data_IF_357903737558
#
_entry.id   IF_357903737558
#
_cell.length_a   1.000
_cell.length_b   1.000
_cell.length_c   1.000
_cell.angle_alpha   90.00
_cell.angle_beta   90.00
_cell.angle_gamma   90.00
#
_symmetry.space_group_name_H-M   'P 1'
#
loop_
_entity.id
_entity.type
_entity.pdbx_description
1 polymer ?
#
# COMPACT_ATOMS: atom_id res chain seq x y z
N UNK A 1 3.48 15.58 -6.52
CA UNK A 1 3.46 14.94 -7.90
C UNK A 1 1.72 14.98 -8.07
N UNK A 2 1.69 15.39 -9.66
CA UNK A 2 0.49 15.05 -10.08
C UNK A 2 -0.17 14.02 -10.91
N UNK A 3 -1.00 13.45 -10.64
CA UNK A 3 -1.19 12.40 -12.18
C UNK A 3 -2.36 12.20 -12.40
N UNK A 4 -2.45 11.14 -13.30
CA UNK A 4 -3.75 11.03 -13.75
C UNK A 4 -4.41 9.58 -13.68
N UNK A 5 -5.23 9.40 -13.29
CA UNK A 5 -5.99 8.30 -12.68
C UNK A 5 -7.04 7.12 -13.40
N UNK A 6 -6.99 5.79 -13.72
CA UNK A 6 -8.05 5.13 -14.25
C UNK A 6 -8.51 4.53 -13.54
N UNK A 7 -9.52 4.46 -13.04
CA UNK A 7 -10.24 3.54 -12.25
C UNK A 7 -11.59 3.00 -12.66
N UNK A 8 -11.46 1.23 -12.94
CA UNK A 8 -12.17 0.31 -13.43
C UNK A 8 -13.17 0.09 -12.63
N UNK A 9 -13.00 -0.63 -11.42
CA UNK A 9 -13.64 -1.03 -10.72
C UNK A 9 -13.50 -0.51 -9.45
N UNK A 10 -14.67 -0.16 -8.52
CA UNK A 10 -14.50 0.26 -7.28
C UNK A 10 -15.81 -1.11 -5.97
N UNK A 11 -15.56 -1.87 -5.38
CA UNK A 11 -16.31 -2.59 -4.91
C UNK A 11 -16.56 -2.35 -3.32
N UNK A 12 -16.86 -2.25 -1.95
CA UNK A 12 -16.78 -2.24 -0.66
C UNK A 12 -16.77 -3.50 -0.46
N UNK A 13 -15.87 -4.06 0.37
CA UNK A 13 -15.88 -5.41 0.77
C UNK A 13 -15.90 -5.41 2.41
N UNK A 14 -17.02 -5.93 2.53
CA UNK A 14 -17.69 -6.37 3.89
C UNK A 14 -17.33 -7.06 5.02
N UNK A 15 -16.23 -7.19 6.01
CA UNK A 15 -15.78 -8.26 6.46
C UNK A 15 -16.28 -8.24 8.12
N UNK A 16 -17.21 -9.44 7.91
CA UNK A 16 -17.83 -9.81 9.28
C UNK A 16 -16.92 -10.97 10.39
N UNK A 17 -17.09 -10.28 11.63
CA UNK A 17 -16.15 -11.45 12.35
C UNK A 17 -16.61 -11.50 13.59
N UNK A 18 -16.04 -12.10 14.84
CA UNK A 18 -16.48 -12.39 16.07
C UNK A 18 -15.41 -11.20 16.50
N UNK A 19 -16.13 -11.00 17.47
CA UNK A 19 -15.02 -9.43 18.57
C UNK A 19 -13.93 -10.06 18.91
N UNK A 20 -14.01 -11.23 19.27
CA UNK A 20 -12.14 -12.24 19.59
C UNK A 20 -11.38 -12.11 18.81
N UNK A 21 -11.50 -11.93 17.36
CA UNK A 21 -10.39 -11.49 16.09
C UNK A 21 -10.45 -10.40 15.56
N UNK A 22 -8.92 -9.88 15.40
CA UNK A 22 -9.08 -8.90 14.54
C UNK A 22 -9.28 -9.62 13.14
N UNK A 23 -8.95 -8.69 11.93
CA UNK A 23 -8.92 -9.15 10.58
C UNK A 23 -8.09 -8.01 9.71
N UNK A 24 -6.71 -8.76 9.06
CA UNK A 24 -5.86 -7.76 8.56
C UNK A 24 -5.54 -8.54 6.87
N UNK A 25 -5.06 -7.43 6.22
CA UNK A 25 -4.48 -7.81 4.66
C UNK A 25 -3.76 -7.47 4.80
N UNK A 26 -2.31 -8.15 4.05
CA UNK A 26 -1.41 -7.68 3.58
C UNK A 26 -1.20 -6.63 2.52
N UNK A 27 -0.84 -5.26 3.07
CA UNK A 27 -1.13 -4.26 1.91
C UNK A 27 0.53 -4.08 1.87
N UNK A 28 1.49 -4.85 1.65
CA UNK A 28 2.38 -4.71 0.92
C UNK A 28 2.73 -4.31 -0.09
N UNK A 29 3.75 -3.49 -1.27
CA UNK A 29 3.48 -3.43 -2.35
C UNK A 29 3.88 -4.83 -2.94
N UNK A 30 3.61 -5.34 -3.88
CA UNK A 30 3.31 -6.63 -5.02
C UNK A 30 3.53 -6.45 -6.38
N UNK A 31 4.20 -7.38 -6.95
CA UNK A 31 4.50 -7.11 -8.69
C UNK A 31 3.20 -7.41 -8.86
N UNK A 32 2.40 -6.60 -9.90
CA UNK A 32 0.92 -7.38 -10.62
C UNK A 32 0.87 -8.67 -10.92
N UNK A 33 -0.07 -9.34 -10.15
CA UNK A 33 0.31 -10.95 -10.28
C UNK A 33 -1.52 -10.62 -10.97
N UNK A 34 -1.63 -11.69 -11.55
CA UNK A 34 -3.37 -11.94 -11.96
C UNK A 34 -4.22 -12.36 -11.08
N UNK A 35 -5.02 -11.78 -10.72
CA UNK A 35 -6.21 -12.11 -10.02
C UNK A 35 -5.62 -12.57 -8.84
N UNK A 36 -5.16 -11.97 -7.75
CA UNK A 36 -4.39 -12.32 -6.26
C UNK A 36 -5.55 -12.94 -5.30
N UNK A 37 -5.51 -13.81 -4.88
CA UNK A 37 -6.89 -13.99 -3.73
C UNK A 37 -6.54 -13.29 -2.53
N UNK A 38 -7.89 -12.79 -2.34
CA UNK A 38 -8.02 -11.79 -0.98
C UNK A 38 -7.78 -12.74 0.42
N UNK A 39 -6.42 -13.00 0.79
CA UNK A 39 -6.44 -13.68 2.03
C UNK A 39 -6.34 -12.68 3.26
N UNK A 40 -7.59 -12.98 4.35
CA UNK A 40 -7.81 -12.36 5.49
C UNK A 40 -6.83 -13.17 7.10
N UNK A 41 -6.25 -12.36 7.27
CA UNK A 41 -5.13 -13.07 8.55
C UNK A 41 -6.08 -12.71 9.52
N UNK A 42 -5.97 -13.30 10.27
CA UNK A 42 -6.58 -13.58 11.55
C UNK A 42 -6.25 -13.55 13.00
N UNK A 43 -6.21 -12.40 13.85
CA UNK A 43 -5.04 -12.36 15.17
C UNK A 43 -6.05 -12.23 16.40
N UNK A 44 -5.84 -13.15 17.60
CA UNK A 44 -6.96 -13.05 18.45
C UNK A 44 -5.98 -13.08 19.71
N UNK A 45 -4.99 -12.77 19.59
CA UNK A 45 -3.32 -12.20 20.32
C UNK A 45 -2.73 -11.72 19.56
N UNK A 46 -2.70 -10.01 20.13
CA UNK A 46 -1.27 -9.27 19.42
C UNK A 46 -0.49 -9.73 20.37
N UNK A 47 1.16 -9.71 19.96
CA UNK A 47 2.32 -9.95 20.94
C UNK A 47 3.47 -8.94 20.81
N UNK A 48 3.87 -7.90 21.27
CA UNK A 48 4.62 -7.32 21.26
C UNK A 48 6.25 -7.72 21.27
N UNK A 49 6.90 -7.32 20.61
CA UNK A 49 8.37 -8.10 21.09
C UNK A 49 8.96 -7.74 22.17
N UNK A 50 9.81 -7.82 22.92
CA UNK A 50 10.22 -8.01 24.11
C UNK A 50 11.71 -6.69 23.60
N UNK A 51 12.24 -6.54 23.28
CA UNK A 51 12.96 -5.10 22.96
C UNK A 51 13.16 -4.96 20.75
N UNK A 52 13.19 -3.83 20.97
CA UNK A 52 13.33 -3.44 19.20
C UNK A 52 14.51 -2.50 19.48
N UNK A 53 15.78 -2.84 18.25
CA UNK A 53 16.62 -1.53 18.28
C UNK A 53 17.44 -1.15 16.65
N UNK A 54 17.51 -0.31 17.06
CA UNK A 54 18.42 0.08 15.04
C UNK A 54 19.54 -0.52 15.12
N UNK A 55 20.36 -0.18 13.86
CA UNK A 55 21.35 -0.71 13.49
C UNK A 55 22.63 -0.10 14.85
N UNK A 56 22.36 0.89 15.37
CA UNK A 56 23.08 1.73 16.38
C UNK A 56 23.03 1.03 17.71
N UNK A 57 21.90 -0.08 17.97
CA UNK A 57 21.42 -0.40 19.14
C UNK A 57 20.89 0.69 19.67
N UNK A 58 20.09 2.09 19.76
CA UNK A 58 19.13 2.51 20.15
C UNK A 58 17.74 2.33 20.39
N UNK A 59 17.20 2.00 21.72
CA UNK A 59 15.81 1.23 22.13
C UNK A 59 14.63 2.31 21.19
N UNK A 60 14.20 1.31 19.52
CA UNK A 60 12.92 1.86 19.05
C UNK A 60 11.51 1.20 19.42
N UNK A 61 11.94 0.21 20.24
CA UNK A 61 10.54 -0.51 20.89
C UNK A 61 9.55 0.56 21.10
N UNK A 62 9.75 1.90 21.77
CA UNK A 62 8.48 2.35 22.29
C UNK A 62 7.55 3.64 21.05
N UNK A 63 8.32 3.28 20.06
CA UNK A 63 7.88 4.05 18.61
C UNK A 63 6.98 2.52 17.76
N UNK A 64 7.37 1.39 18.29
CA UNK A 64 6.64 0.28 18.04
C UNK A 64 5.34 -0.57 18.57
N UNK A 65 5.15 0.15 19.38
CA UNK A 65 4.02 -0.61 20.64
C UNK A 65 2.67 -0.02 19.71
N UNK A 66 2.15 0.86 19.63
CA UNK A 66 0.81 1.73 18.93
C UNK A 66 0.94 2.34 17.64
N UNK A 67 0.11 2.25 16.72
CA UNK A 67 -0.12 2.88 15.87
C UNK A 67 -0.57 4.38 15.93
N UNK A 68 0.47 4.77 16.42
CA UNK A 68 0.02 6.09 16.75
C UNK A 68 0.84 7.53 16.15
N UNK A 69 1.34 6.93 14.88
CA UNK A 69 2.18 8.30 14.07
C UNK A 69 3.22 8.18 14.20
N UNK A 70 4.35 8.02 15.34
CA UNK A 70 5.37 7.97 16.02
C UNK A 70 6.25 6.81 15.43
N UNK A 71 6.87 7.11 14.41
CA UNK A 71 7.68 6.78 12.95
C UNK A 71 9.58 6.46 14.12
N UNK A 72 9.58 5.13 13.55
CA UNK A 72 11.37 4.31 13.88
C UNK A 72 11.79 5.56 12.71
N UNK A 73 12.47 6.68 12.90
CA UNK A 73 12.97 7.79 12.00
C UNK A 73 14.60 8.02 12.26
N UNK A 74 15.46 7.24 12.56
CA UNK A 74 17.19 7.68 12.58
C UNK A 74 17.76 7.49 11.41
N UNK A 75 17.36 7.48 10.03
CA UNK A 75 17.53 7.55 8.67
C UNK A 75 18.77 8.33 8.67
N UNK A 76 19.91 7.79 8.56
CA UNK A 76 21.08 8.88 7.69
C UNK A 76 20.54 9.22 6.39
N UNK A 77 20.61 10.32 5.75
CA UNK A 77 20.04 10.71 4.15
C UNK A 77 20.98 10.56 3.09
N UNK A 78 21.13 9.96 2.31
CA UNK A 78 21.91 9.75 1.06
C UNK A 78 21.22 10.56 0.07
N UNK A 79 22.31 10.88 -1.25
CA UNK A 79 22.20 11.83 -1.96
C UNK A 79 20.55 12.00 -2.25
N UNK A 80 20.20 10.62 -2.43
CA UNK A 80 18.60 10.88 -3.09
C UNK A 80 17.59 10.83 -2.24
N UNK A 81 16.66 11.55 -2.56
CA UNK A 81 15.04 10.95 -1.35
C UNK A 81 14.86 9.60 -1.42
N UNK A 82 13.96 9.11 -0.13
CA UNK A 82 13.83 7.40 -0.26
C UNK A 82 15.10 6.53 0.09
N UNK A 83 16.18 7.17 -0.13
CA UNK A 83 17.60 6.16 -0.17
C UNK A 83 18.15 6.81 0.94
N UNK A 84 18.90 6.06 1.84
CA UNK A 84 19.82 6.12 3.22
C UNK A 84 20.80 5.30 3.09
N UNK A 85 21.80 5.33 4.38
CA UNK A 85 22.69 4.48 4.51
C UNK A 85 21.76 2.91 4.86
N UNK A 86 22.16 1.68 4.87
CA UNK A 86 21.73 0.63 5.32
C UNK A 86 21.90 0.25 6.74
N UNK A 87 20.45 0.17 7.32
CA UNK A 87 19.89 0.26 8.29
C UNK A 87 19.44 -0.96 8.52
N UNK A 88 19.25 -1.25 10.03
CA UNK A 88 19.01 -2.24 10.54
C UNK A 88 17.38 -2.49 11.52
N UNK A 89 16.65 -2.81 11.29
CA UNK A 89 15.25 -2.94 12.54
C UNK A 89 15.30 -4.80 12.89
N UNK A 90 16.20 -4.16 14.11
CA UNK A 90 16.28 -5.58 14.75
C UNK A 90 14.96 -5.63 15.86
N UNK A 91 13.95 -6.83 15.99
CA UNK A 91 13.34 -7.27 16.99
C UNK A 91 13.50 -8.88 17.73
N UNK A 92 13.33 -8.40 18.90
CA UNK A 92 13.42 -9.82 19.83
C UNK A 92 11.85 -10.21 20.35
N UNK A 93 11.44 -11.39 19.57
CA UNK A 93 10.03 -11.82 19.37
C UNK A 93 10.27 -12.65 20.97
N UNK A 94 11.23 -12.73 21.57
CA UNK A 94 10.90 -13.97 22.46
C UNK A 94 10.71 -14.98 22.78
N UNK A 95 10.45 -15.82 23.77
CA UNK A 95 10.61 -17.35 23.51
C UNK A 95 9.27 -18.11 23.15
N UNK A 96 9.04 -18.93 22.62
CA UNK A 96 7.90 -19.78 21.89
C UNK A 96 8.85 -20.89 21.61
N UNK A 97 7.93 -21.85 20.99
CA UNK A 97 8.32 -23.33 20.26
C UNK A 97 9.04 -23.10 18.78
N UNK A 98 10.23 -23.30 18.21
CA UNK A 98 10.38 -23.13 17.07
C UNK A 98 9.90 -23.67 15.98
N UNK A 99 9.08 -24.49 15.85
CA UNK A 99 7.65 -25.04 15.06
C UNK A 99 6.69 -24.34 15.09
N UNK A 100 6.34 -23.22 15.69
CA UNK A 100 4.87 -22.44 16.41
C UNK A 100 4.82 -21.78 14.65
N UNK A 101 3.50 -21.75 14.49
CA UNK A 101 3.20 -21.17 13.82
C UNK A 101 3.34 -19.49 14.01
N UNK A 102 4.15 -18.66 13.30
CA UNK A 102 4.41 -17.25 13.51
C UNK A 102 4.03 -16.33 12.07
N UNK A 103 3.16 -15.46 12.33
CA UNK A 103 3.16 -13.97 11.46
C UNK A 103 3.61 -13.18 12.04
N UNK A 104 4.37 -12.25 11.65
CA UNK A 104 5.11 -10.44 11.82
C UNK A 104 4.13 -9.67 11.44
N UNK A 105 3.86 -9.06 11.55
CA UNK A 105 3.31 -7.23 10.96
C UNK A 105 3.42 -6.30 11.11
N UNK A 106 4.03 -5.19 10.30
CA UNK A 106 4.74 -3.98 10.58
C UNK A 106 3.77 -3.13 9.68
N UNK A 107 3.56 -2.30 10.82
CA UNK A 107 2.67 -0.84 10.21
C UNK A 107 3.63 -0.06 9.57
N UNK A 108 3.26 0.71 8.58
CA UNK A 108 4.47 1.77 8.48
C UNK A 108 3.61 2.59 7.06
N UNK A 109 4.62 3.37 6.61
CA UNK A 109 4.45 4.31 5.67
C UNK A 109 6.23 3.87 4.45
N UNK A 110 5.89 4.33 2.99
CA UNK A 110 7.62 3.86 2.45
C UNK A 110 7.86 5.93 1.89
N UNK A 111 8.69 6.73 2.42
CA UNK A 111 9.08 7.60 1.85
C UNK A 111 9.62 7.44 0.40
N UNK A 112 9.07 7.14 -0.59
CA UNK A 112 9.51 6.32 -2.32
C UNK A 112 10.42 7.62 -2.50
N UNK A 113 11.63 7.10 -3.77
CA UNK A 113 11.94 7.42 -4.85
C UNK A 113 10.76 7.93 -5.50
N UNK A 114 11.08 8.95 -6.51
CA UNK A 114 10.48 9.39 -7.84
C UNK A 114 10.74 9.26 -8.98
N UNK A 115 10.29 8.86 -9.69
CA UNK A 115 10.43 8.44 -11.44
C UNK A 115 11.95 8.73 -11.80
N UNK A 116 12.11 10.36 -11.59
CA UNK A 116 13.62 10.63 -12.12
C UNK A 116 14.47 9.71 -11.25
N UNK A 117 14.55 9.75 -9.70
CA UNK A 117 15.65 9.23 -8.74
C UNK A 117 15.67 8.21 -9.34
N UNK A 118 14.74 7.37 -9.52
CA UNK A 118 14.79 5.56 -9.74
C UNK A 118 15.21 5.71 -11.73
N UNK A 119 15.81 6.44 -12.60
CA UNK A 119 16.32 6.80 -13.62
C UNK A 119 17.66 7.37 -13.14
N UNK A 120 18.19 7.85 -12.11
CA UNK A 120 19.17 8.26 -11.62
C UNK A 120 20.19 6.84 -11.20
N UNK A 121 19.31 6.43 -10.11
CA UNK A 121 19.64 4.95 -9.41
C UNK A 121 20.16 4.33 -10.74
N UNK A 122 19.23 3.74 -11.81
CA UNK A 122 19.50 2.46 -12.69
C UNK A 122 20.58 2.67 -13.62
N UNK A 123 20.63 4.34 -13.67
CA UNK A 123 22.63 4.62 -14.32
C UNK A 123 23.37 4.49 -13.61
N UNK A 124 23.44 3.97 -12.04
CA UNK A 124 24.77 4.18 -11.23
C UNK A 124 25.55 3.12 -10.99
N UNK A 125 26.46 2.53 -10.89
CA UNK A 125 26.84 1.74 -10.71
C UNK A 125 27.68 1.45 -8.84
N UNK A 126 27.26 2.61 -8.19
CA UNK A 126 27.34 3.01 -6.44
C UNK A 126 25.96 3.12 -5.65
N UNK A 127 25.22 3.58 -6.65
CA UNK A 127 23.67 3.73 -5.86
C UNK A 127 22.91 2.91 -6.22
N UNK A 128 21.94 2.73 -4.92
CA UNK A 128 21.07 2.06 -5.84
C UNK A 128 19.78 1.51 -4.62
N UNK A 129 18.93 0.91 -4.32
CA UNK A 129 17.77 0.76 -3.42
C UNK A 129 18.07 -1.31 -3.09
N UNK A 130 18.05 -0.95 -1.93
CA UNK A 130 18.35 -2.57 -1.22
C UNK A 130 16.51 -2.79 -1.16
N UNK A 131 15.73 -3.88 -1.51
CA UNK A 131 14.64 -4.56 -0.72
C UNK A 131 14.65 -4.86 0.29
N UNK A 132 13.77 -4.27 0.98
CA UNK A 132 13.64 -5.00 2.55
C UNK A 132 13.80 -6.69 2.63
N UNK A 133 14.95 -6.79 3.12
CA UNK A 133 14.64 -8.61 3.70
C UNK A 133 14.96 -8.52 4.89
N UNK A 134 14.60 -9.91 5.11
CA UNK A 134 14.55 -10.66 6.92
C UNK A 134 16.31 -11.62 6.97
N UNK A 135 16.53 -11.46 8.19
CA UNK A 135 17.14 -12.33 8.31
C UNK A 135 17.35 -12.70 10.45
N UNK A 136 17.00 -14.06 10.36
CA UNK A 136 17.13 -14.89 11.53
C UNK A 136 18.61 -15.65 11.93
N UNK A 137 18.28 -15.89 13.22
CA UNK A 137 19.34 -16.39 13.47
C UNK A 137 19.77 -17.52 13.83
N UNK A 138 20.80 -18.31 13.26
CA UNK A 138 21.31 -19.93 13.45
C UNK A 138 22.04 -20.47 14.21
N UNK A 139 22.01 -21.40 14.34
CA UNK A 139 22.44 -22.88 14.89
C UNK A 139 24.37 -22.27 15.58
N UNK A 140 24.81 -21.19 14.71
CA UNK A 140 26.08 -21.05 15.00
C UNK A 140 25.65 -19.76 15.88
N UNK A 141 24.49 -19.08 15.92
CA UNK A 141 24.89 -17.26 15.96
C UNK A 141 24.47 -16.67 15.27
N UNK A 142 24.72 -16.65 13.96
CA UNK A 142 25.02 -16.14 12.88
C UNK A 142 23.90 -15.70 12.14
N UNK A 143 23.07 -14.11 11.74
CA UNK A 143 22.63 -13.71 10.65
C UNK A 143 22.27 -14.51 9.06
N UNK A 144 21.25 -15.11 9.22
CA UNK A 144 21.42 -15.10 7.48
C UNK A 144 20.02 -14.72 6.96
N UNK A 145 19.89 -14.93 5.76
CA UNK A 145 18.34 -14.35 5.35
C UNK A 145 17.45 -15.77 5.40
N UNK A 146 16.40 -15.22 5.33
CA UNK A 146 15.46 -15.91 6.05
C UNK A 146 14.03 -16.09 4.57
N UNK A 147 13.92 -14.04 4.55
CA UNK A 147 13.21 -13.73 3.36
C UNK A 147 14.08 -12.55 2.58
N UNK A 148 14.20 -12.98 1.25
CA UNK A 148 14.71 -12.25 0.25
C UNK A 148 14.40 -10.83 0.01
N UNK A 149 13.09 -11.31 -0.26
CA UNK A 149 11.68 -9.86 -0.05
C UNK A 149 10.67 -9.42 0.53
N UNK A 150 10.92 -8.73 1.82
CA UNK A 150 9.98 -8.77 2.88
C UNK A 150 8.87 -7.55 2.00
N UNK A 151 9.55 -6.82 1.00
CA UNK A 151 8.58 -5.54 0.67
C UNK A 151 8.39 -4.65 1.75
N UNK A 152 7.60 -3.53 0.75
CA UNK A 152 7.20 -2.19 2.06
C UNK A 152 6.10 -1.82 1.46
N UNK A 153 5.36 -1.65 2.63
CA UNK A 153 3.87 -0.67 3.02
C UNK A 153 3.63 0.04 1.75
N UNK A 154 2.59 -0.43 0.76
CA UNK A 154 1.67 -0.08 -0.25
C UNK A 154 1.13 1.29 -0.15
N UNK A 155 2.00 2.49 0.15
CA UNK A 155 1.82 4.03 0.53
C UNK A 155 1.45 4.14 1.95
N UNK A 156 0.46 4.89 2.42
CA UNK A 156 0.69 5.02 4.11
C UNK A 156 -0.56 4.09 4.65
N UNK A 157 -0.12 4.11 6.20
CA UNK A 157 -0.91 3.39 7.13
C UNK A 157 -1.50 1.98 6.77
N UNK A 158 -0.03 1.37 5.96
CA UNK A 158 -0.11 0.32 5.32
C UNK A 158 0.51 -1.18 6.18
N UNK A 159 -0.26 -2.15 6.39
CA UNK A 159 0.38 -3.26 7.58
C UNK A 159 0.87 -4.41 6.00
N UNK A 160 2.09 -4.68 6.76
CA UNK A 160 3.01 -5.48 5.91
C UNK A 160 3.20 -6.47 6.46
N UNK A 161 2.82 -8.46 6.01
CA UNK A 161 2.26 -9.41 6.98
C UNK A 161 2.77 -10.62 6.83
N UNK A 162 4.41 -10.64 7.61
CA UNK A 162 4.96 -11.88 6.89
C UNK A 162 5.09 -13.32 7.64
N UNK A 163 4.89 -14.16 6.94
CA UNK A 163 4.75 -15.27 7.67
C UNK A 163 6.40 -15.91 7.71
N UNK A 164 6.37 -16.05 8.95
CA UNK A 164 7.74 -16.49 10.16
C UNK A 164 8.02 -18.09 10.07
N UNK A 165 6.49 -18.65 10.05
CA UNK A 165 6.74 -19.94 10.65
C UNK A 165 7.63 -21.26 9.73
N UNK A 166 8.26 -21.81 10.58
CA UNK A 166 9.43 -22.79 10.11
C UNK A 166 10.43 -21.73 9.86
N UNK A 167 10.91 -20.51 9.37
CA UNK A 167 12.23 -19.97 8.92
C UNK A 167 13.32 -19.61 10.36
N UNK A 168 12.70 -19.95 11.48
CA UNK A 168 13.67 -20.12 12.97
C UNK A 168 14.27 -21.28 12.89
N UNK A 169 15.89 -21.00 12.87
CA UNK A 169 17.03 -22.20 12.57
C UNK A 169 17.31 -21.82 14.18
N UNK A 170 17.15 -21.67 15.22
CA UNK A 170 17.71 -21.79 16.48
C UNK A 170 15.89 -21.40 17.71
N UNK A 171 16.43 -21.22 18.38
CA UNK A 171 15.87 -20.87 20.08
C UNK A 171 15.79 -19.56 20.11
N UNK A 172 16.62 -18.37 19.27
CA UNK A 172 17.03 -17.57 19.20
C UNK A 172 15.69 -16.84 17.94
N UNK A 173 14.52 -15.88 18.59
CA UNK A 173 13.87 -15.86 17.64
C UNK A 173 14.04 -14.25 17.57
N UNK A 174 14.90 -13.83 17.41
CA UNK A 174 15.09 -12.56 16.59
C UNK A 174 15.51 -11.95 15.38
N UNK A 175 14.60 -11.18 14.84
CA UNK A 175 14.35 -11.24 13.25
C UNK A 175 15.30 -9.96 13.00
N UNK A 176 15.89 -9.95 12.11
CA UNK A 176 16.37 -8.74 11.33
C UNK A 176 16.12 -8.39 10.13
N UNK A 177 15.09 -7.09 10.15
CA UNK A 177 14.85 -6.26 8.80
C UNK A 177 16.19 -5.17 8.54
N UNK A 178 16.80 -5.36 7.51
CA UNK A 178 17.58 -4.68 6.36
C UNK A 178 17.23 -4.02 5.24
N UNK A 179 17.35 -2.95 5.03
CA UNK A 179 17.15 -1.96 3.89
C UNK A 179 17.92 -0.96 3.46
N UNK A 180 17.72 -0.31 2.46
CA UNK A 180 18.16 1.42 2.36
C UNK A 180 16.90 2.28 1.77
N UNK A 181 16.03 1.84 2.07
CA UNK A 181 14.90 2.54 1.59
C UNK A 181 13.91 2.84 2.86
N UNK A 182 13.55 4.23 3.08
CA UNK A 182 13.01 4.95 3.95
C UNK A 182 11.96 4.42 4.55
N UNK A 183 11.83 3.64 5.13
CA UNK A 183 10.59 2.79 5.70
C UNK A 183 10.39 3.23 7.06
N UNK A 184 9.33 3.96 7.36
CA UNK A 184 8.99 4.79 8.38
C UNK A 184 7.72 3.52 9.35
N UNK A 185 8.83 2.56 10.02
CA UNK A 185 7.64 2.28 11.25
C UNK A 185 7.30 2.74 11.55
N UNK A 186 5.81 2.45 12.67
CA UNK A 186 5.36 3.02 13.88
C UNK A 186 4.33 1.70 14.69
N UNK A 187 4.26 0.58 14.22
CA UNK A 187 3.84 -0.35 14.92
C UNK A 187 4.03 -1.76 14.61
N UNK A 188 5.00 -2.26 15.13
CA UNK A 188 5.39 -3.63 15.44
C UNK A 188 4.45 -4.93 16.05
N UNK A 189 4.15 -5.91 15.55
CA UNK A 189 3.42 -6.92 16.67
C UNK A 189 3.60 -8.54 15.90
N UNK A 190 3.48 -9.35 16.16
CA UNK A 190 3.40 -10.80 16.12
C UNK A 190 2.69 -11.61 16.91
N UNK A 191 1.90 -12.98 16.02
CA UNK A 191 1.84 -13.64 16.63
C UNK A 191 2.10 -14.78 16.81
N UNK A 192 1.58 -16.02 17.79
CA UNK A 192 2.52 -17.45 17.69
C UNK A 192 1.08 -18.38 17.69
N UNK A 193 0.78 -19.01 17.25
CA UNK A 193 -0.40 -20.18 16.64
C UNK A 193 -1.40 -19.27 15.82
N UNK A 194 -1.73 -20.34 14.99
CA UNK A 194 -3.04 -19.99 14.03
C UNK A 194 -4.16 -19.94 14.73
N UNK A 195 -4.85 -18.77 14.46
CA UNK A 195 -6.35 -19.06 14.90
C UNK A 195 -7.58 -19.12 13.72
N UNK A 196 -8.60 -19.78 13.45
CA UNK A 196 -9.31 -19.85 12.58
C UNK A 196 -10.73 -19.55 13.15
N UNK A 197 -11.85 -18.20 13.11
CA UNK A 197 -13.03 -17.84 13.62
C UNK A 197 -13.65 -17.87 12.42
N UNK A 198 -14.98 -18.01 12.26
CA UNK A 198 -15.65 -18.13 11.23
C UNK A 198 -15.77 -16.46 10.72
N UNK A 199 -15.59 -15.80 9.36
CA UNK A 199 -15.93 -14.84 8.37
C UNK A 199 -16.68 -14.81 7.66
N UNK A 200 -17.63 -13.95 7.63
CA UNK A 200 -18.47 -13.59 6.58
C UNK A 200 -18.06 -12.68 6.17
N UNK A 201 -18.04 -12.59 4.42
CA UNK A 201 -17.15 -11.61 3.19
C UNK A 201 -18.82 -11.60 2.46
N UNK A 202 -18.82 -9.79 2.65
CA UNK A 202 -20.14 -9.67 1.69
C UNK A 202 -19.24 -8.18 0.76
N UNK A 203 -19.18 -8.34 -0.63
CA UNK A 203 -19.30 -7.47 -1.47
C UNK A 203 -20.07 -6.88 -1.66
N UNK A 204 -20.19 -5.48 -1.69
CA UNK A 204 -21.40 -4.46 -2.00
C UNK A 204 -20.16 -3.38 -3.47
N UNK A 205 -21.24 -3.64 -4.61
CA UNK A 205 -21.35 -2.88 -5.81
C UNK A 205 -21.76 -1.80 -5.72
N UNK A 206 -21.15 -0.66 -6.02
CA UNK A 206 -21.50 0.75 -5.70
C UNK A 206 -22.95 0.79 -6.49
N UNK A 207 -23.68 1.57 -5.83
CA UNK A 207 -24.97 2.30 -6.27
C UNK A 207 -25.55 3.65 -6.91
N UNK A 208 -24.59 4.27 -6.73
CA UNK A 208 -24.33 5.63 -7.21
C UNK A 208 -22.78 5.71 -7.49
N UNK A 209 -22.26 6.58 -8.50
CA UNK A 209 -20.99 7.15 -8.96
C UNK A 209 -20.65 8.40 -8.96
N UNK A 210 -20.50 9.49 -8.36
CA UNK A 210 -20.75 11.23 -8.93
C UNK A 210 -19.22 11.75 -9.03
N UNK A 211 -18.73 12.05 -10.32
CA UNK A 211 -17.34 12.62 -10.74
C UNK A 211 -18.26 13.75 -11.01
N UNK A 212 -17.51 14.51 -10.18
CA UNK A 212 -17.03 16.04 -10.15
C UNK A 212 -15.71 16.70 -10.20
N UNK A 213 -15.51 18.05 -9.95
CA UNK A 213 -14.16 18.82 -10.17
C UNK A 213 -14.56 19.19 -8.42
N UNK A 214 -13.55 19.07 -7.52
CA UNK A 214 -13.63 19.00 -6.30
C UNK A 214 -12.67 20.17 -5.92
N UNK A 215 -11.37 19.91 -6.25
CA UNK A 215 -10.30 21.08 -6.02
C UNK A 215 -9.02 19.89 -5.22
N UNK A 216 -8.34 21.01 -4.10
CA UNK A 216 -6.89 20.40 -3.89
C UNK A 216 -7.00 20.51 -2.30
N UNK A 217 -7.20 19.58 -1.41
CA UNK A 217 -7.44 19.50 -0.13
C UNK A 217 -5.51 19.96 0.05
N UNK A 218 -6.10 20.72 1.52
CA UNK A 218 -4.53 21.37 2.08
C UNK A 218 -3.96 20.07 2.59
N UNK A 219 -2.50 20.16 2.43
CA UNK A 219 -1.58 19.44 2.85
C UNK A 219 -1.18 19.52 4.41
N UNK A 220 -1.45 18.65 5.63
CA UNK A 220 -0.21 18.79 6.55
C UNK A 220 0.60 17.04 6.64
N UNK A 221 1.16 17.40 7.62
CA UNK A 221 2.17 16.34 8.22
C UNK A 221 1.51 15.39 9.22
N UNK A 222 1.29 14.04 9.03
CA UNK A 222 0.37 13.11 10.41
C UNK A 222 2.01 12.81 11.01
N UNK A 223 1.87 12.76 11.76
CA UNK A 223 3.43 12.49 12.62
C UNK A 223 4.36 13.29 12.80
N UNK A 224 4.22 14.63 12.25
CA UNK A 224 5.33 15.38 12.77
C UNK A 224 6.24 15.53 11.49
N UNK A 225 7.66 15.86 11.55
CA UNK A 225 8.51 15.92 10.79
C UNK A 225 8.98 14.66 9.61
N UNK A 226 8.80 13.70 10.33
CA UNK A 226 8.92 12.27 9.28
C UNK A 226 7.84 11.47 8.94
N UNK A 227 6.14 12.10 9.26
CA UNK A 227 5.06 11.33 8.80
C UNK A 227 5.17 12.18 7.28
N UNK A 228 3.90 10.97 6.89
CA UNK A 228 3.89 11.50 5.29
C UNK A 228 3.17 12.22 4.97
N UNK A 229 2.96 13.16 4.26
CA UNK A 229 1.90 13.97 3.88
C UNK A 229 0.43 13.74 3.83
N UNK A 230 -0.87 14.00 4.58
CA UNK A 230 -2.17 13.84 4.86
C UNK A 230 -2.86 15.42 4.48
N UNK A 231 -4.11 14.88 3.91
CA UNK A 231 -5.14 15.91 3.18
C UNK A 231 -6.17 15.78 4.03
N UNK A 232 -6.52 17.47 4.23
CA UNK A 232 -7.87 17.22 5.39
C UNK A 232 -8.81 17.48 4.01
N UNK A 233 -9.62 16.47 4.08
CA UNK A 233 -10.95 16.32 3.42
C UNK A 233 -12.13 17.76 3.51
N UNK A 234 -11.81 18.27 4.25
CA UNK A 234 -12.98 19.82 4.67
C UNK A 234 -12.15 20.84 4.08
N UNK A 235 -10.99 21.03 4.02
CA UNK A 235 -10.28 22.15 3.30
C UNK A 235 -9.52 22.30 2.08
N UNK A 236 -10.28 22.92 1.27
CA UNK A 236 -10.71 22.89 -0.68
C UNK A 236 -9.83 24.11 -0.43
N UNK A 237 -8.78 24.01 -1.48
CA UNK A 237 -8.39 25.19 -2.63
C UNK A 237 -8.70 24.94 -4.22
N UNK A 238 -9.20 25.69 -4.74
CA UNK A 238 -9.35 26.00 -5.94
C UNK A 238 -8.54 25.71 -7.11
N UNK A 239 -7.09 26.34 -6.50
CA UNK A 239 -5.83 26.69 -7.02
C UNK A 239 -5.17 25.53 -7.30
N UNK A 240 -4.87 25.38 -8.65
CA UNK A 240 -4.37 23.75 -9.30
C UNK A 240 -2.18 24.45 -8.60
N UNK A 241 -2.03 23.35 -7.71
CA UNK A 241 -0.58 23.62 -7.52
C UNK A 241 0.22 23.43 -8.94
N UNK A 242 -0.24 22.66 -9.78
CA UNK A 242 0.49 21.68 -10.70
C UNK A 242 -0.02 22.26 -12.51
N UNK A 243 1.32 21.36 -13.26
CA UNK A 243 1.24 22.07 -14.37
C UNK A 243 -0.03 21.03 -15.03
N UNK A 244 -1.00 21.29 -16.32
CA UNK A 244 -1.91 20.84 -17.26
C UNK A 244 -1.06 19.34 -17.40
N UNK A 245 -1.62 18.03 -17.22
CA UNK A 245 -1.48 17.17 -18.34
C UNK A 245 -1.91 17.11 -19.27
N UNK A 246 -2.32 16.68 -20.43
CA UNK A 246 -2.68 17.28 -22.03
C UNK A 246 -3.39 15.84 -22.03
N UNK A 247 -4.85 15.92 -22.73
CA UNK A 247 -5.69 14.59 -23.29
C UNK A 247 -6.51 15.03 -22.92
N UNK A 248 -7.97 14.17 -23.23
CA UNK A 248 -9.18 14.56 -22.84
C UNK A 248 -9.73 13.15 -21.55
N UNK A 249 -10.19 13.90 -20.97
CA UNK A 249 -10.71 13.43 -18.90
C UNK A 249 -12.39 13.37 -19.49
N UNK A 250 -12.34 12.36 -18.49
CA UNK A 250 -13.78 11.92 -18.44
C UNK A 250 -14.86 13.35 -18.27
N UNK A 251 -15.77 13.39 -18.68
CA UNK A 251 -16.74 14.62 -18.40
C UNK A 251 -17.76 14.13 -16.99
N UNK A 252 -17.94 15.31 -16.26
CA UNK A 252 -18.45 15.29 -15.41
C UNK A 252 -20.08 14.91 -15.12
N UNK A 253 -20.34 14.19 -14.26
CA UNK A 253 -21.68 13.54 -13.50
C UNK A 253 -21.20 12.27 -13.44
N UNK A 254 -22.80 11.28 -13.78
CA UNK A 254 -22.66 9.85 -13.54
C UNK A 254 -21.56 8.83 -14.07
N UNK A 255 -21.03 8.31 -13.11
CA UNK A 255 -19.52 7.11 -13.95
C UNK A 255 -19.85 6.15 -13.01
N UNK A 256 -21.23 5.44 -12.94
CA UNK A 256 -21.56 4.52 -11.81
C UNK A 256 -20.94 3.16 -12.81
N UNK A 257 -21.66 2.94 -14.51
CA UNK A 257 -21.31 2.36 -15.53
C UNK A 257 -20.07 1.97 -15.77
N UNK A 258 -18.45 2.85 -15.26
CA UNK A 258 -17.40 3.26 -15.64
C UNK A 258 -16.63 2.60 -14.22
N UNK A 259 -17.11 2.23 -13.08
CA UNK A 259 -16.41 2.19 -11.98
C UNK A 259 -16.88 0.44 -11.62
N UNK A 260 -17.95 -0.29 -11.98
CA UNK A 260 -18.58 -1.58 -11.37
C UNK A 260 -17.57 -2.88 -12.04
N UNK A 261 -17.47 -3.24 -12.93
CA UNK A 261 -16.38 -3.78 -13.58
C UNK A 261 -15.07 -3.70 -14.33
N UNK A 262 -14.28 -4.77 -14.38
CA UNK A 262 -12.92 -3.92 -14.66
C UNK A 262 -13.08 -4.57 -15.97
N UNK A 263 -13.43 -4.11 -17.33
CA UNK A 263 -13.30 -4.09 -18.50
C UNK A 263 -12.93 -3.64 -19.14
N UNK A 264 -11.62 -2.38 -18.84
CA UNK A 264 -10.85 -1.50 -19.33
C UNK A 264 -11.57 -0.47 -19.83
N UNK A 265 -12.85 -0.30 -19.00
CA UNK A 265 -13.65 1.27 -19.56
C UNK A 265 -13.35 1.98 -18.39
N UNK A 266 -13.11 2.77 -17.97
CA UNK A 266 -12.53 3.56 -16.62
C UNK A 266 -12.81 5.43 -16.75
N UNK A 267 -13.14 5.68 -15.67
CA UNK A 267 -13.33 7.54 -15.82
C UNK A 267 -11.32 7.79 -15.81
N UNK A 268 -11.00 9.10 -16.52
CA UNK A 268 -10.02 9.58 -16.61
C UNK A 268 -10.05 10.61 -15.72
N UNK A 269 -9.43 10.57 -14.60
CA UNK A 269 -9.41 11.60 -13.68
C UNK A 269 -7.81 12.39 -13.57
N UNK A 270 -8.47 13.61 -13.61
CA UNK A 270 -6.77 14.24 -13.23
C UNK A 270 -6.98 15.72 -12.07
N UNK A 271 -5.69 15.78 -11.72
CA UNK A 271 -5.41 16.66 -10.79
C UNK A 271 -6.74 17.43 -10.42
N UNK A 272 -7.29 17.11 -9.06
CA UNK A 272 -8.43 17.92 -8.26
C UNK A 272 -10.15 17.10 -8.71
N UNK A 273 -9.93 16.36 -9.66
CA UNK A 273 -11.20 15.39 -9.49
C UNK A 273 -11.36 14.49 -8.49
N UNK A 274 -12.79 14.41 -7.98
CA UNK A 274 -13.55 13.28 -7.25
C UNK A 274 -14.34 12.56 -7.60
N UNK A 275 -14.62 11.39 -7.11
CA UNK A 275 -15.64 10.36 -7.42
C UNK A 275 -16.08 9.98 -6.28
N UNK A 276 -17.48 10.86 -5.55
CA UNK A 276 -18.12 10.72 -4.33
C UNK A 276 -18.95 9.21 -4.68
N UNK A 277 -18.21 7.81 -4.13
CA UNK A 277 -19.36 6.90 -4.46
C UNK A 277 -20.36 6.33 -3.11
N UNK A 278 -21.10 5.86 -3.32
CA UNK A 278 -22.60 5.29 -2.28
C UNK A 278 -22.59 3.70 -2.24
N UNK A 279 -22.76 3.38 -1.44
CA UNK A 279 -23.24 1.47 -1.39
C UNK A 279 -24.68 1.96 -0.22
N UNK A 280 -25.13 0.86 -1.02
CA UNK A 280 -25.71 0.42 -0.11
C UNK A 280 -26.12 -0.93 1.16
N UNK A 281 -25.72 -0.14 2.08
CA UNK A 281 -25.65 -0.98 3.33
C UNK A 281 -26.81 -1.87 3.99
N UNK A 282 -27.90 -1.71 3.11
CA UNK A 282 -29.08 -2.42 3.41
C UNK A 282 -28.67 -4.02 2.74
N UNK A 283 -27.82 -3.86 2.23
CA UNK A 283 -27.42 -5.29 1.39
C UNK A 283 -26.63 -6.62 2.07
N UNK A 284 -25.92 -5.94 3.30
CA UNK A 284 -25.12 -6.14 3.85
C UNK A 284 -25.56 -7.16 4.86
N UNK A 285 -25.50 -8.30 5.36
CA UNK A 285 -26.48 -8.95 6.11
C UNK A 285 -26.65 -8.36 7.14
N UNK A 286 -27.28 -8.64 8.60
CA UNK A 286 -27.37 -8.31 9.78
C UNK A 286 -26.20 -8.65 10.97
N UNK A 287 -25.32 -7.38 11.32
CA UNK A 287 -24.32 -8.22 11.85
C UNK A 287 -24.84 -8.99 13.64
N UNK A 288 -24.55 -10.23 13.49
CA UNK A 288 -24.40 -10.92 14.68
C UNK A 288 -24.45 -10.31 15.78
N UNK A 289 -24.85 -10.87 17.46
CA UNK A 289 -24.37 -10.43 18.28
C UNK A 289 -22.74 -11.01 19.00
N UNK A 290 -21.97 -10.39 19.35
CA UNK A 290 -20.96 -9.96 19.79
C UNK A 290 -19.71 -10.52 18.45
N UNK A 291 -19.93 -9.73 17.07
CA UNK A 291 -19.63 -10.01 16.23
C UNK A 291 -19.23 -8.41 15.74
N UNK A 292 -18.15 -8.10 14.93
CA UNK A 292 -17.36 -6.90 14.20
C UNK A 292 -17.66 -6.59 12.90
N UNK A 293 -17.54 -5.63 12.26
CA UNK A 293 -17.81 -5.12 10.94
C UNK A 293 -17.22 -4.27 10.31
N UNK A 294 -15.63 -4.71 9.45
CA UNK A 294 -14.60 -3.99 8.89
C UNK A 294 -15.08 -4.05 7.74
N UNK A 295 -14.65 -2.46 7.07
CA UNK A 295 -14.52 -2.69 5.88
C UNK A 295 -13.18 -2.42 5.07
N UNK A 296 -13.02 -3.04 4.09
CA UNK A 296 -12.22 -2.73 2.88
C UNK A 296 -12.57 -2.26 1.25
N UNK A 297 -11.96 -1.37 0.89
CA UNK A 297 -11.99 -0.58 -0.57
C UNK A 297 -11.50 -1.88 -1.03
N UNK A 298 -11.94 -2.36 -2.18
CA UNK A 298 -10.92 -3.09 -3.61
C UNK A 298 -11.49 -2.09 -4.63
N UNK A 299 -9.88 -1.76 -5.13
CA UNK A 299 -10.11 -1.23 -6.70
C UNK A 299 -9.19 -1.71 -7.64
N UNK A 300 -9.61 -1.57 -8.80
CA UNK A 300 -8.60 -1.97 -10.22
C UNK A 300 -8.31 -0.90 -10.92
N UNK A 301 -7.38 -0.58 -11.23
CA UNK A 301 -7.00 0.51 -12.00
C UNK A 301 -5.63 0.79 -12.27
N UNK A 302 -5.33 1.54 -12.84
CA UNK A 302 -3.67 2.43 -13.32
C UNK A 302 -3.57 3.67 -12.74
N UNK A 303 -2.54 4.25 -12.21
CA UNK A 303 -2.08 5.60 -11.96
C UNK A 303 -0.60 5.66 -12.75
N UNK A 304 -0.86 7.35 -13.69
CA UNK A 304 0.51 7.63 -14.10
C UNK A 304 0.75 8.98 -13.47
N UNK A 305 2.15 8.96 -13.11
CA UNK A 305 2.69 10.26 -12.82
C UNK A 305 3.25 10.94 -13.54
N UNK A 306 3.44 12.03 -13.60
CA UNK A 306 3.31 13.63 -14.40
C UNK A 306 5.26 13.76 -13.65
N UNK A 307 5.66 13.27 -13.36
CA UNK A 307 7.35 13.39 -13.63
C UNK A 307 7.90 13.68 -14.96
N UNK A 308 9.04 14.31 -14.76
CA UNK A 308 9.69 14.62 -16.41
C UNK A 308 10.37 13.26 -16.82
N UNK A 309 10.73 12.47 -16.31
CA UNK A 309 11.39 11.02 -16.43
C UNK A 309 10.44 9.81 -16.65
N UNK A 310 8.55 10.43 -16.66
CA UNK A 310 7.75 9.46 -16.58
C UNK A 310 7.65 9.12 -17.99
N UNK A 311 7.51 8.29 -18.55
CA UNK A 311 7.15 8.11 -19.88
C UNK A 311 6.21 8.90 -20.49
N UNK A 312 5.54 9.69 -21.29
CA UNK A 312 4.51 10.26 -21.50
C UNK A 312 3.34 10.57 -20.67
N UNK A 313 4.37 10.39 -19.10
CA UNK A 313 3.86 11.57 -17.95
C UNK A 313 3.23 13.26 -18.19
N UNK A 314 3.40 13.51 -19.15
CA UNK A 314 2.85 14.81 -19.33
C UNK A 314 1.36 15.03 -20.84
N UNK A 315 0.91 13.72 -21.04
CA UNK A 315 -0.16 13.59 -21.43
C UNK A 315 -1.45 11.97 -21.02
N UNK A 316 -2.37 12.27 -20.75
CA UNK A 316 -3.46 11.49 -20.70
C UNK A 316 -2.86 9.87 -21.56
N UNK A 317 -3.11 9.80 -22.83
CA UNK A 317 -2.74 8.46 -23.31
C UNK A 317 -1.05 8.20 -23.17
N UNK A 318 -0.30 7.28 -23.76
CA UNK A 318 -1.94 5.82 -23.93
C UNK A 318 -2.74 5.73 -22.71
N UNK A 319 -3.74 4.80 -22.93
CA UNK A 319 -4.30 4.43 -22.48
C UNK A 319 -4.29 2.92 -21.80
N UNK A 320 -3.88 2.89 -20.33
CA UNK A 320 -3.62 1.49 -20.13
C UNK A 320 -4.97 0.33 -20.11
N UNK A 321 -4.49 -0.75 -20.26
CA UNK A 321 -5.72 -2.12 -19.98
C UNK A 321 -4.89 -3.18 -19.58
N UNK A 322 -5.49 -4.22 -19.24
CA UNK A 322 -5.00 -5.63 -18.25
C UNK A 322 -4.38 -6.38 -19.51
N UNK A 323 -4.51 -6.64 -20.77
CA UNK A 323 -4.21 -7.05 -21.61
C UNK A 323 -2.82 -6.69 -22.21
N UNK A 324 -2.53 -5.49 -21.72
CA UNK A 324 -1.32 -4.90 -22.11
C UNK A 324 0.15 -5.30 -22.04
N UNK A 325 0.94 -5.95 -22.70
CA UNK A 325 2.01 -6.58 -22.68
C UNK A 325 3.28 -5.79 -21.26
N UNK A 326 3.30 -4.64 -21.88
CA UNK A 326 4.12 -3.27 -20.77
C UNK A 326 3.39 -2.20 -21.15
N UNK A 327 3.75 -0.99 -20.21
CA UNK A 327 3.38 -0.17 -20.40
C UNK A 327 4.63 1.22 -19.97
N UNK A 328 4.36 2.38 -21.30
CA UNK A 328 3.61 2.40 -22.42
C UNK A 328 3.77 1.14 -23.15
N UNK A 329 2.68 0.98 -23.86
CA UNK A 329 2.69 -0.59 -24.91
C UNK A 329 2.86 -0.01 -26.32
N UNK A 330 4.11 -0.68 -26.91
CA UNK A 330 4.47 -0.26 -28.45
C UNK A 330 3.27 -0.19 -29.05
N UNK A 331 3.54 -0.01 -30.70
CA UNK A 331 2.99 0.16 -31.71
C UNK A 331 1.87 -1.11 -32.15
N UNK A 332 2.35 -2.01 -31.59
CA UNK A 332 1.50 -3.58 -31.70
C UNK A 332 0.19 -3.97 -31.39
N UNK A 333 0.22 -2.88 -30.53
CA UNK A 333 -1.30 -2.94 -29.11
C UNK A 333 -1.40 -1.81 -29.44
N UNK A 334 -3.17 -1.73 -28.76
CA UNK A 334 -3.91 -0.80 -29.19
C UNK A 334 -4.86 -1.33 -28.05
N UNK A 335 -4.95 0.31 -27.00
CA UNK A 335 -6.47 -0.22 -26.51
C UNK A 335 -8.09 -0.44 -27.02
N UNK A 336 -8.51 -1.54 -26.16
CA UNK A 336 -9.38 -2.17 -26.53
C UNK A 336 -10.84 -1.65 -27.08
N UNK A 337 -11.16 -0.39 -26.38
CA UNK A 337 -12.10 0.39 -26.20
C UNK A 337 -12.49 2.15 -26.74
N UNK A 338 -11.98 2.01 -28.55
CA UNK A 338 -11.31 3.45 -28.58
C UNK A 338 -12.45 4.57 -28.94
N UNK A 339 -13.87 3.64 -29.09
CA UNK A 339 -15.19 4.53 -29.06
C UNK A 339 -15.51 4.92 -27.71
N UNK A 340 -14.97 4.78 -26.68
CA UNK A 340 -15.26 5.09 -25.30
C UNK A 340 -14.80 6.25 -24.96
N UNK A 341 -13.94 7.13 -25.55
CA UNK A 341 -13.38 8.27 -25.93
C UNK A 341 -14.28 9.06 -26.09
N UNK A 342 -15.34 8.79 -27.11
CA UNK A 342 -16.17 10.01 -28.10
C UNK A 342 -17.01 9.79 -26.82
N UNK A 343 -17.43 8.87 -26.53
CA UNK A 343 -18.76 8.79 -25.15
C UNK A 343 -18.69 9.49 -23.83
N UNK A 344 -16.96 9.35 -23.56
CA UNK A 344 -17.30 9.76 -22.04
C UNK A 344 -16.54 10.72 -21.89
N UNK A 345 -15.08 10.05 -22.60
CA UNK A 345 -14.03 11.53 -22.18
C UNK A 345 -14.09 12.66 -23.22
N UNK A 346 -15.10 13.87 -22.42
CA UNK A 346 -15.09 15.06 -23.50
C UNK A 346 -14.60 16.26 -22.95
N UNK A 347 -13.89 16.29 -22.08
CA UNK A 347 -13.53 17.05 -20.89
C UNK A 347 -12.10 17.64 -21.49
#
# INVERSE_FOLDING_TARGET
MWEVFYIDEVELVVVDHPDSVDVFVDERFVFPEPNPPLVLHQVAEQRTPLSAVDGHGTDVLPRLLHADDRYVDEFLPDRYQGVSALHDLVLDLGAFAVDAPVELYLRGWIFPTDASINVALSQSETLGTIMPYLEVIDVSGAWVTAVEALSFPAGKNKVVVQDLSGLFRSEDHRVRIRTNMNIYWDHAFFTVGAVTAPIEVTTLQPVAADFHYRGFSELYRKGGRFGPHWFDYASVSMQSPWRPIVGAYTRYGSVLDLVSESDDIYPIMGPGDEITLRFDAAKAPPLPEGWTRDFMIYSDGWIKDADLNTADGWRVEPLPFHAMSEYPYGPSEVYPHPDIVRRYHTR
#
